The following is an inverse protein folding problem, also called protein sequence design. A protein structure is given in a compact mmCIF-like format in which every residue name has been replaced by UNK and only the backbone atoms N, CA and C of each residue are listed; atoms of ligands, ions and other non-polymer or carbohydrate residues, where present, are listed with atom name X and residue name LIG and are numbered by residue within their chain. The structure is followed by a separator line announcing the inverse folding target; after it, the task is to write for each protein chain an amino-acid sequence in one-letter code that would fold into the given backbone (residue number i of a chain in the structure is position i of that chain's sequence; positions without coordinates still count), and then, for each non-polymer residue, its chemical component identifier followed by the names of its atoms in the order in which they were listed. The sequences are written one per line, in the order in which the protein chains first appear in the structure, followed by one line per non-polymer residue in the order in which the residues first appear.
data_IF_410342774761
#
_entry.id   IF_410342774761
#
_cell.length_a   1.000
_cell.length_b   1.000
_cell.length_c   1.000
_cell.angle_alpha   90.00
_cell.angle_beta   90.00
_cell.angle_gamma   90.00
#
_symmetry.space_group_name_H-M   'P 1'
#
loop_
_entity.id
_entity.type
_entity.pdbx_description
1 polymer ?
#
# COMPACT_ATOMS: atom_id res chain seq x y z
N UNK A 1 -16.56 -21.42 0.92
CA UNK A 1 -15.75 -21.28 2.50
C UNK A 1 -17.02 -20.14 3.47
N UNK A 2 -17.29 -21.29 4.26
CA UNK A 2 -18.25 -20.33 5.14
C UNK A 2 -17.77 -19.79 5.98
N UNK A 3 -18.11 -18.31 6.34
CA UNK A 3 -17.71 -17.27 7.26
C UNK A 3 -18.39 -17.42 8.51
N UNK A 4 -17.76 -17.93 9.77
CA UNK A 4 -18.53 -18.15 11.10
C UNK A 4 -17.68 -17.26 12.23
N UNK A 5 -18.96 -16.31 12.20
CA UNK A 5 -18.32 -15.38 13.43
C UNK A 5 -18.45 -15.89 14.97
N UNK A 6 -17.04 -15.52 15.49
CA UNK A 6 -16.61 -16.08 16.74
C UNK A 6 -17.80 -15.46 17.56
N UNK A 7 -18.46 -14.14 17.86
CA UNK A 7 -19.53 -13.40 18.11
C UNK A 7 -20.58 -12.99 17.36
N UNK A 8 -21.91 -13.63 17.26
CA UNK A 8 -22.30 -12.88 16.54
C UNK A 8 -23.53 -11.79 17.11
N UNK A 9 -23.43 -11.63 18.20
CA UNK A 9 -23.68 -10.22 18.66
C UNK A 9 -23.05 -9.26 18.53
N UNK A 10 -21.88 -8.90 18.95
CA UNK A 10 -21.29 -8.23 18.59
C UNK A 10 -21.32 -7.94 16.94
N UNK A 11 -21.46 -8.33 16.07
CA UNK A 11 -21.51 -8.14 14.73
C UNK A 11 -22.59 -8.02 14.46
N UNK A 12 -23.77 -7.93 15.17
CA UNK A 12 -24.83 -7.65 14.75
C UNK A 12 -25.40 -6.10 15.31
N UNK A 13 -24.61 -5.79 16.55
CA UNK A 13 -24.78 -4.53 16.94
C UNK A 13 -23.50 -3.61 16.15
N UNK A 14 -22.84 -3.81 15.46
CA UNK A 14 -21.79 -2.93 14.90
C UNK A 14 -22.58 -2.93 13.52
N UNK A 15 -23.20 -4.12 12.64
CA UNK A 15 -23.83 -3.99 11.79
C UNK A 15 -25.02 -2.96 11.63
N UNK A 16 -26.17 -3.43 12.51
CA UNK A 16 -26.69 -2.49 13.01
C UNK A 16 -26.71 -0.46 13.30
N UNK A 17 -25.48 -0.65 13.53
CA UNK A 17 -24.69 0.28 13.77
C UNK A 17 -24.28 1.37 12.74
N UNK A 18 -24.41 0.60 11.37
CA UNK A 18 -23.73 0.90 10.10
C UNK A 18 -22.42 1.26 10.73
N UNK A 19 -21.28 0.72 11.29
CA UNK A 19 -19.90 0.89 11.41
C UNK A 19 -19.04 -0.54 10.45
N UNK A 20 -19.90 -1.50 10.49
CA UNK A 20 -19.43 -2.72 9.35
C UNK A 20 -20.20 -2.95 8.28
N UNK A 21 -19.67 -3.68 6.81
CA UNK A 21 -20.92 -3.91 5.99
C UNK A 21 -21.37 -5.37 6.44
N UNK A 22 -22.36 -6.35 6.04
CA UNK A 22 -22.36 -7.79 5.79
C UNK A 22 -20.98 -8.86 5.98
N UNK A 23 -21.05 -9.86 6.53
CA UNK A 23 -19.91 -10.26 6.75
C UNK A 23 -19.32 -10.94 5.37
N UNK A 24 -18.44 -11.40 5.46
CA UNK A 24 -17.51 -12.17 4.85
C UNK A 24 -16.67 -11.37 3.63
N UNK A 25 -17.12 -10.03 3.16
CA UNK A 25 -16.99 -9.27 1.78
C UNK A 25 -15.97 -8.38 2.10
N UNK A 26 -15.54 -7.73 2.99
CA UNK A 26 -14.72 -6.72 4.09
C UNK A 26 -13.46 -6.71 3.49
N UNK A 27 -12.84 -8.19 4.32
CA UNK A 27 -11.71 -8.33 3.67
C UNK A 27 -11.02 -8.42 2.31
N UNK A 28 -11.87 -9.41 1.23
CA UNK A 28 -11.80 -9.06 -0.23
C UNK A 28 -11.69 -7.89 -0.34
N UNK A 29 -13.14 -6.88 -0.32
CA UNK A 29 -12.57 -5.38 -0.67
C UNK A 29 -11.19 -4.85 -0.21
N UNK A 30 -10.98 -4.92 0.89
CA UNK A 30 -9.53 -4.33 1.44
C UNK A 30 -8.37 -4.73 0.24
N UNK A 31 -8.42 -6.35 0.33
CA UNK A 31 -7.36 -7.01 -0.74
C UNK A 31 -7.53 -6.54 -2.34
N UNK A 32 -8.38 -6.12 -2.38
CA UNK A 32 -8.93 -5.31 -4.09
C UNK A 32 -8.35 -4.06 -3.50
N UNK A 33 -8.73 -3.13 -2.53
CA UNK A 33 -8.30 -1.73 -2.84
C UNK A 33 -7.13 -1.75 -2.15
N UNK A 34 -6.30 -2.92 -2.02
CA UNK A 34 -4.63 -2.22 -1.77
C UNK A 34 -4.04 -3.02 -3.54
N UNK A 35 -4.58 -3.63 -4.25
CA UNK A 35 -4.33 -4.28 -5.50
C UNK A 35 -4.41 -2.91 -6.37
N UNK A 36 -5.54 -2.72 -6.28
CA UNK A 36 -6.21 -1.34 -7.12
C UNK A 36 -5.05 -0.07 -6.64
N UNK A 37 -4.67 0.24 -5.71
CA UNK A 37 -3.85 0.75 -5.33
C UNK A 37 -2.46 0.62 -5.94
N UNK A 38 -2.33 -0.37 -6.19
CA UNK A 38 -0.65 -0.73 -7.01
C UNK A 38 0.21 -1.38 -5.52
N UNK A 39 -0.37 -1.88 -4.05
CA UNK A 39 0.16 -2.12 -3.13
C UNK A 39 -0.26 -4.04 -2.81
N UNK A 40 0.95 -4.14 -2.78
CA UNK A 40 0.32 -5.70 -2.37
C UNK A 40 0.05 -5.88 -1.47
N UNK A 41 -0.93 -7.08 -1.52
CA UNK A 41 -2.32 -7.56 -0.41
C UNK A 41 -1.91 -7.71 0.62
N UNK A 42 -2.52 -7.42 1.85
CA UNK A 42 -2.10 -7.45 3.17
C UNK A 42 -2.42 -9.10 3.29
N UNK A 43 -1.08 -8.87 4.45
CA UNK A 43 -0.36 -10.17 5.04
C UNK A 43 -1.70 -10.11 5.95
N UNK A 44 -2.22 -11.88 6.60
CA UNK A 44 -3.08 -12.30 7.51
C UNK A 44 -2.65 -12.83 8.30
N UNK A 45 -2.18 -13.10 9.66
CA UNK A 45 -1.31 -14.22 10.42
C UNK A 45 -1.78 -14.16 11.57
N UNK A 46 -1.67 -15.23 12.06
CA UNK A 46 -1.75 -15.54 13.89
C UNK A 46 -0.04 -15.29 14.24
N UNK A 47 0.13 -14.39 15.64
CA UNK A 47 1.26 -13.82 16.14
C UNK A 47 1.09 -13.44 17.71
N UNK A 48 1.95 -14.30 18.39
CA UNK A 48 1.47 -13.94 19.93
C UNK A 48 0.21 -13.77 20.58
N UNK A 49 -0.54 -15.49 19.74
CA UNK A 49 -1.81 -15.17 20.59
C UNK A 49 -3.06 -14.65 20.17
N UNK A 50 -2.42 -13.64 19.11
CA UNK A 50 -3.73 -12.13 18.44
C UNK A 50 -3.49 -12.78 16.91
N UNK A 51 -4.77 -11.89 16.33
CA UNK A 51 -4.81 -12.10 14.55
C UNK A 51 -4.22 -10.56 14.20
N UNK A 52 -2.98 -10.74 13.52
CA UNK A 52 -2.20 -10.01 12.90
C UNK A 52 -2.53 -9.32 11.78
N UNK A 53 -2.93 -8.06 11.24
CA UNK A 53 -2.98 -7.46 9.74
C UNK A 53 -2.11 -6.86 9.33
N UNK A 54 -1.01 -6.92 8.25
CA UNK A 54 0.19 -6.36 8.15
C UNK A 54 -0.12 -5.28 6.13
N UNK A 55 -0.19 -3.99 6.38
CA UNK A 55 -0.15 -3.54 5.73
C UNK A 55 0.70 -2.75 5.27
N UNK A 56 0.89 -2.59 3.62
CA UNK A 56 2.40 -2.36 2.87
C UNK A 56 2.36 -0.60 2.60
N UNK A 57 3.57 0.05 2.60
CA UNK A 57 2.97 1.47 2.32
C UNK A 57 3.53 1.29 1.00
N UNK A 58 3.78 2.05 -0.05
CA UNK A 58 4.87 2.91 -1.08
C UNK A 58 5.51 3.72 -0.39
N UNK A 59 6.96 3.14 0.07
CA UNK A 59 8.02 4.19 0.56
C UNK A 59 8.19 5.55 -0.48
N UNK A 60 8.50 4.94 -1.90
CA UNK A 60 8.70 6.03 -3.00
C UNK A 60 7.97 6.93 -3.57
N UNK A 61 6.79 7.30 -2.30
CA UNK A 61 5.80 9.02 -2.26
C UNK A 61 6.83 9.88 -2.12
N UNK A 62 6.52 11.13 -3.36
CA UNK A 62 7.00 12.04 -3.11
C UNK A 62 7.39 12.88 -1.50
N UNK A 63 6.22 12.69 -0.72
CA UNK A 63 6.43 13.10 0.42
C UNK A 63 7.11 12.53 0.78
N UNK A 64 7.47 11.33 1.40
CA UNK A 64 8.07 10.52 1.98
C UNK A 64 9.96 10.80 1.52
N UNK A 65 10.17 10.73 -0.18
CA UNK A 65 11.26 11.49 -0.45
C UNK A 65 11.85 12.62 0.29
N UNK A 66 10.93 13.39 -0.20
CA UNK A 66 11.43 14.59 0.59
C UNK A 66 11.65 14.58 2.39
N UNK A 67 10.50 14.19 3.25
CA UNK A 67 11.43 13.77 4.13
C UNK A 67 12.51 12.74 4.67
N UNK A 68 12.82 12.39 3.53
CA UNK A 68 14.45 11.86 3.71
C UNK A 68 15.53 13.03 3.08
N UNK A 69 15.38 14.02 3.18
CA UNK A 69 16.01 15.13 2.31
C UNK A 69 16.30 15.03 1.49
N UNK A 70 15.85 14.13 0.06
CA UNK A 70 16.10 14.09 -1.45
C UNK A 70 15.85 15.78 -1.77
N UNK A 71 17.05 16.29 -2.76
CA UNK A 71 16.23 17.68 -3.43
C UNK A 71 15.54 16.71 -4.51
N UNK A 72 14.88 17.61 -5.48
CA UNK A 72 13.94 18.03 -6.61
C UNK A 72 14.99 16.95 -7.56
N UNK A 73 15.97 16.78 -8.09
CA UNK A 73 16.77 15.94 -8.71
C UNK A 73 17.01 14.57 -8.41
N UNK A 74 17.09 14.47 -7.01
CA UNK A 74 17.54 13.12 -6.73
C UNK A 74 15.44 12.38 -6.44
N UNK A 75 14.66 12.76 -6.58
CA UNK A 75 13.95 12.61 -6.86
C UNK A 75 13.19 11.97 -7.97
N UNK A 76 13.63 12.93 -8.91
CA UNK A 76 13.57 12.83 -10.37
C UNK A 76 13.68 11.43 -10.78
N UNK A 77 15.39 11.15 -10.14
CA UNK A 77 16.15 10.20 -10.64
C UNK A 77 15.57 8.87 -10.30
N UNK A 78 15.30 8.97 -8.58
CA UNK A 78 13.96 7.60 -8.30
C UNK A 78 13.06 7.20 -8.56
N UNK A 79 12.05 8.14 -8.83
CA UNK A 79 11.02 8.08 -9.97
C UNK A 79 11.39 7.21 -11.39
N UNK A 80 12.60 7.88 -11.94
CA UNK A 80 13.32 6.85 -13.21
C UNK A 80 13.46 5.73 -13.11
N UNK A 81 14.22 5.52 -12.10
CA UNK A 81 14.30 3.85 -11.61
C UNK A 81 13.39 3.63 -11.39
N UNK A 82 12.11 3.61 -10.32
CA UNK A 82 11.07 2.89 -10.30
C UNK A 82 10.48 2.48 -11.65
N UNK A 83 10.15 3.46 -12.51
CA UNK A 83 9.78 3.00 -13.98
C UNK A 83 10.50 2.02 -14.93
N UNK A 84 11.58 2.06 -14.58
CA UNK A 84 12.99 1.76 -15.83
C UNK A 84 13.56 0.53 -15.17
N UNK A 85 13.54 0.13 -13.80
CA UNK A 85 14.47 -0.67 -13.51
C UNK A 85 16.20 -0.27 -12.80
N UNK A 86 16.92 0.30 -14.08
CA UNK A 86 18.32 1.10 -13.75
C UNK A 86 18.51 2.04 -14.33
N UNK A 87 19.65 2.94 -13.79
CA UNK A 87 19.60 3.97 -14.44
C UNK A 87 21.33 3.90 -14.68
N UNK A 88 21.87 4.77 -15.54
CA UNK A 88 23.20 4.67 -16.19
C UNK A 88 23.75 5.80 -16.22
N UNK A 89 24.82 6.00 -16.29
CA UNK A 89 25.63 7.39 -15.62
C UNK A 89 25.19 8.21 -17.64
N UNK A 90 25.15 7.48 -18.75
CA UNK A 90 25.11 7.91 -19.79
C UNK A 90 23.50 8.21 -19.96
N UNK A 91 22.98 7.73 -19.24
CA UNK A 91 20.90 8.04 -20.07
C UNK A 91 21.09 9.33 -18.17
N UNK A 92 22.08 9.56 -17.18
CA UNK A 92 21.85 10.32 -16.40
C UNK A 92 21.94 12.36 -17.01
N UNK A 93 23.39 11.74 -17.88
CA UNK A 93 23.37 13.16 -18.32
C UNK A 93 22.86 13.55 -19.44
N UNK A 94 22.02 12.78 -20.11
CA UNK A 94 21.57 13.38 -21.46
C UNK A 94 19.83 14.11 -21.41
N UNK A 95 19.14 13.26 -19.92
CA UNK A 95 18.83 13.77 -19.30
C UNK A 95 18.02 15.03 -18.68
N UNK A 96 19.22 15.28 -18.57
CA UNK A 96 19.57 16.25 -17.60
C UNK A 96 19.84 17.82 -18.62
N UNK A 97 19.82 17.16 -19.82
CA UNK A 97 20.50 18.49 -20.66
C UNK A 97 18.81 18.83 -21.56
N UNK A 98 18.16 17.70 -21.28
CA UNK A 98 16.92 18.23 -21.98
C UNK A 98 15.36 19.11 -21.85
N UNK A 99 15.59 19.72 -20.42
CA UNK A 99 15.21 20.74 -19.85
C UNK A 99 15.60 21.90 -19.74
N UNK A 100 16.22 22.43 -20.99
CA UNK A 100 16.40 23.76 -20.69
C UNK A 100 15.10 24.72 -21.94
#
# INVERSE_FOLDING_TARGET
MIFLLRNELICNVFYKANLIESWGRGTVKITENCLAAGLPAPDCQESFGGFEVVFYQDKLTEKHLRELGLNERQIKAVWYVKENGKITNSNEINKMQNNF
#
